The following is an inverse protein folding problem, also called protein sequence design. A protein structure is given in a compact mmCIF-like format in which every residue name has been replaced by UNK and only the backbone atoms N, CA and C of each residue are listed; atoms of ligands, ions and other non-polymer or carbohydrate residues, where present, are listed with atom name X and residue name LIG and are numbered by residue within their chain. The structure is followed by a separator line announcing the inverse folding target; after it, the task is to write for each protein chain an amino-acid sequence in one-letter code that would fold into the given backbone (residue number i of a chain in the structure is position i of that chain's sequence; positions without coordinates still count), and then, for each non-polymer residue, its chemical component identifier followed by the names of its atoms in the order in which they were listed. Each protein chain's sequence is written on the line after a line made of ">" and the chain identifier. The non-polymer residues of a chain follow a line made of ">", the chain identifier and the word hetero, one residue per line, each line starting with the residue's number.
data_IF_120858544078
#
_entry.id   IF_120858544078
#
_cell.length_a   1.000
_cell.length_b   1.000
_cell.length_c   1.000
_cell.angle_alpha   90.00
_cell.angle_beta   90.00
_cell.angle_gamma   90.00
#
_symmetry.space_group_name_H-M   'P 1'
#
loop_
_entity.id
_entity.type
_entity.pdbx_description
1 polymer ?
#
# COMPACT_ATOMS: atom_id res chain seq x y z
N UNK A 1 31.26 23.60 29.95
CA UNK A 1 31.73 24.06 28.27
C UNK A 1 31.65 24.63 27.40
N UNK A 2 32.63 25.05 26.68
CA UNK A 2 32.52 26.33 25.73
C UNK A 2 31.48 26.18 24.73
N UNK A 3 30.72 27.74 24.04
CA UNK A 3 29.49 27.76 23.40
C UNK A 3 29.83 27.42 22.16
N UNK A 4 31.23 27.10 21.58
CA UNK A 4 31.60 26.24 20.01
C UNK A 4 31.15 24.87 20.33
N UNK A 5 31.96 24.31 21.65
CA UNK A 5 31.50 22.47 21.69
C UNK A 5 30.19 22.33 21.87
N UNK A 6 29.23 23.61 22.65
CA UNK A 6 27.86 23.17 22.68
C UNK A 6 27.07 23.36 21.09
N UNK A 7 27.83 23.98 20.42
CA UNK A 7 27.02 24.68 19.01
C UNK A 7 27.44 23.46 18.20
N UNK A 8 28.88 23.34 18.04
CA UNK A 8 28.81 21.47 17.29
C UNK A 8 28.10 20.51 17.86
N UNK A 9 27.81 19.90 19.02
CA UNK A 9 26.75 19.00 19.44
C UNK A 9 25.82 19.32 18.90
N UNK A 10 25.32 20.58 19.27
CA UNK A 10 23.72 20.70 18.39
C UNK A 10 23.53 20.44 17.03
N UNK A 11 24.97 20.77 15.85
CA UNK A 11 24.94 20.80 14.82
C UNK A 11 25.27 19.07 14.70
N UNK A 12 25.60 18.34 15.23
CA UNK A 12 25.44 16.82 14.75
C UNK A 12 24.76 16.04 15.31
N UNK A 13 24.00 16.58 16.45
CA UNK A 13 22.71 16.38 16.32
C UNK A 13 21.59 16.21 15.70
N UNK A 14 21.48 17.49 15.16
CA UNK A 14 20.03 17.85 14.16
C UNK A 14 20.85 17.17 12.44
N UNK A 15 21.97 17.08 12.35
CA UNK A 15 22.29 16.33 11.07
C UNK A 15 22.29 14.84 11.25
N UNK A 16 22.57 14.22 12.42
CA UNK A 16 22.85 12.81 12.50
C UNK A 16 21.59 11.81 12.57
N UNK A 17 20.82 12.87 13.41
CA UNK A 17 19.47 12.44 13.60
C UNK A 17 18.34 12.04 12.50
N UNK A 18 18.09 12.62 11.65
CA UNK A 18 17.47 12.44 10.26
C UNK A 18 17.77 10.96 9.40
N UNK A 19 19.65 11.29 9.56
CA UNK A 19 19.87 10.40 8.63
C UNK A 19 19.70 8.90 9.51
N UNK A 20 19.42 8.98 11.23
CA UNK A 20 19.32 7.35 11.35
C UNK A 20 17.94 6.98 11.17
N UNK A 21 17.06 8.12 11.10
CA UNK A 21 15.35 7.35 10.98
C UNK A 21 15.72 7.14 9.62
N UNK A 22 16.20 7.57 9.26
CA UNK A 22 16.43 7.20 7.04
C UNK A 22 17.10 5.72 6.73
N UNK A 23 18.14 5.23 7.68
CA UNK A 23 18.48 3.97 7.91
C UNK A 23 17.40 3.35 8.72
N UNK A 24 16.27 3.66 9.35
CA UNK A 24 15.46 2.72 9.79
C UNK A 24 14.10 1.85 9.21
N UNK A 25 14.27 2.68 7.93
CA UNK A 25 13.34 2.28 6.49
C UNK A 25 13.39 1.00 6.25
N UNK A 26 13.43 -0.02 6.61
CA UNK A 26 13.51 -1.43 5.65
C UNK A 26 12.50 -0.97 5.00
N UNK A 27 12.54 -1.23 3.93
CA UNK A 27 11.46 -1.49 2.99
C UNK A 27 11.07 -3.01 2.94
N UNK A 28 10.12 -3.36 3.46
CA UNK A 28 8.88 -4.61 3.95
C UNK A 28 8.94 -5.36 2.59
N UNK A 29 9.75 -5.56 2.03
CA UNK A 29 9.46 -6.39 0.96
C UNK A 29 8.94 -7.78 0.73
N UNK A 30 7.60 -7.65 0.93
CA UNK A 30 6.88 -8.52 0.72
C UNK A 30 6.71 -9.33 -0.39
N UNK A 31 6.86 -10.50 -0.74
CA UNK A 31 6.88 -11.21 -1.91
C UNK A 31 5.30 -11.63 -2.51
N UNK A 32 4.53 -11.18 -1.63
CA UNK A 32 3.24 -11.78 -2.19
C UNK A 32 2.24 -11.20 -0.63
N UNK A 33 1.00 -10.64 -1.16
CA UNK A 33 -0.42 -10.61 -0.49
C UNK A 33 -0.96 -11.94 -0.74
N UNK A 34 -1.62 -12.85 0.67
CA UNK A 34 -2.88 -13.59 0.69
C UNK A 34 -3.97 -13.02 1.27
N UNK A 35 -4.70 -12.62 0.42
CA UNK A 35 -6.11 -11.90 0.71
C UNK A 35 -6.95 -12.98 0.94
N UNK A 36 -7.99 -12.88 1.91
CA UNK A 36 -9.18 -13.77 2.59
C UNK A 36 -10.46 -12.98 2.89
N UNK A 37 -11.37 -13.29 2.25
CA UNK A 37 -12.32 -12.35 2.39
C UNK A 37 -13.66 -12.54 1.56
N UNK A 38 -14.56 -11.45 1.25
CA UNK A 38 -15.98 -11.61 0.84
C UNK A 38 -15.77 -10.48 -0.50
N UNK A 39 -16.80 -10.48 -1.26
CA UNK A 39 -16.84 -9.20 -2.77
C UNK A 39 -16.33 -8.07 -2.35
N UNK A 40 -15.59 -7.23 -0.90
CA UNK A 40 -15.55 -6.32 -1.22
C UNK A 40 -13.82 -6.53 -1.18
N UNK A 41 -13.27 -7.48 -1.32
CA UNK A 41 -11.75 -7.68 -1.64
C UNK A 41 -11.84 -8.93 -2.84
N UNK A 42 -12.69 -9.80 -3.11
CA UNK A 42 -12.46 -10.29 -4.02
C UNK A 42 -12.08 -9.45 -5.71
N UNK A 43 -11.09 -10.03 -6.12
CA UNK A 43 -11.17 -9.81 -7.54
C UNK A 43 -10.80 -10.87 -8.83
N UNK A 44 -12.28 -11.47 -8.60
CA UNK A 44 -12.53 -12.26 -9.48
C UNK A 44 -12.88 -13.61 -9.21
N UNK A 45 -12.15 -14.03 -7.77
CA UNK A 45 -12.08 -15.67 -7.65
C UNK A 45 -13.61 -15.68 -7.85
N UNK A 46 -14.94 -14.86 -7.25
CA UNK A 46 -16.07 -15.68 -7.17
C UNK A 46 -16.34 -16.04 -8.34
N UNK A 47 -16.07 -14.89 -9.44
CA UNK A 47 -16.63 -15.01 -10.98
C UNK A 47 -15.50 -16.34 -11.69
N UNK A 48 -14.79 -16.28 -11.52
CA UNK A 48 -13.70 -17.54 -11.92
C UNK A 48 -14.51 -18.92 -10.94
N UNK A 49 -15.24 -18.85 -10.38
CA UNK A 49 -16.01 -20.32 -9.80
C UNK A 49 -17.09 -20.37 -9.81
N UNK A 50 -17.91 -18.91 -10.52
CA UNK A 50 -19.89 -19.33 -10.65
C UNK A 50 -20.12 -18.34 -11.79
N UNK A 51 -20.79 -18.73 -12.47
CA UNK A 51 -21.48 -17.91 -13.71
C UNK A 51 -21.99 -16.07 -12.96
N UNK A 52 -21.24 -15.54 -14.41
CA UNK A 52 -20.94 -14.29 -13.34
C UNK A 52 -22.35 -13.10 -12.68
N UNK A 53 -22.02 -12.38 -11.84
CA UNK A 53 -22.67 -11.37 -11.70
C UNK A 53 -22.95 -10.28 -12.38
N UNK A 54 -24.11 -10.22 -13.14
CA UNK A 54 -24.47 -9.11 -14.03
C UNK A 54 -24.61 -8.00 -14.52
N UNK A 55 -23.55 -7.60 -14.39
CA UNK A 55 -23.13 -5.74 -14.73
C UNK A 55 -23.82 -4.67 -13.75
N UNK A 56 -23.01 -3.50 -13.65
CA UNK A 56 -22.15 -3.38 -14.85
C UNK A 56 -20.94 -2.13 -13.70
N UNK A 57 -20.19 -3.63 -13.18
CA UNK A 57 -19.14 -3.19 -12.50
C UNK A 57 -18.28 -3.30 -12.91
N UNK A 58 -17.14 -1.87 -12.88
CA UNK A 58 -16.23 -1.90 -13.69
C UNK A 58 -15.75 -0.89 -14.50
N UNK A 59 -17.17 0.10 -14.87
CA UNK A 59 -17.00 1.32 -15.63
C UNK A 59 -16.80 2.36 -15.43
N UNK A 60 -16.48 2.52 -14.43
CA UNK A 60 -16.12 4.24 -13.92
C UNK A 60 -14.78 4.06 -13.68
N UNK A 61 -14.04 3.08 -13.10
CA UNK A 61 -12.50 3.06 -13.33
C UNK A 61 -12.29 2.16 -14.66
N UNK A 62 -12.29 0.83 -14.87
CA UNK A 62 -11.81 0.06 -16.10
C UNK A 62 -12.59 0.20 -17.08
N UNK A 63 -13.32 1.15 -17.14
CA UNK A 63 -14.35 1.13 -18.36
C UNK A 63 -14.72 -0.37 -19.30
N UNK A 64 -15.05 -1.67 -18.43
CA UNK A 64 -15.65 -2.47 -18.77
C UNK A 64 -15.65 -3.38 -17.20
N UNK A 65 -16.62 -4.71 -17.58
CA UNK A 65 -16.59 -5.51 -16.64
C UNK A 65 -15.02 -6.38 -16.20
N UNK A 66 -15.14 -6.45 -14.61
CA UNK A 66 -14.03 -6.98 -14.24
C UNK A 66 -13.86 -8.01 -13.09
N UNK A 67 -15.25 -8.64 -13.29
CA UNK A 67 -15.75 -10.21 -12.26
C UNK A 67 -15.77 -9.32 -10.65
N UNK A 68 -15.46 -7.96 -10.21
CA UNK A 68 -15.22 -7.66 -9.22
C UNK A 68 -16.45 -6.69 -8.73
N UNK A 69 -17.57 -6.83 -7.03
CA UNK A 69 -18.45 -6.19 -7.07
C UNK A 69 -17.96 -5.09 -6.71
N UNK A 70 -16.90 -4.13 -7.49
CA UNK A 70 -17.34 -2.80 -7.27
C UNK A 70 -17.05 -2.01 -8.85
N UNK A 71 -17.49 -0.70 -9.29
CA UNK A 71 -16.99 0.16 -10.18
C UNK A 71 -15.51 0.78 -10.43
N UNK A 72 -14.70 0.45 -9.66
CA UNK A 72 -13.47 0.22 -9.63
C UNK A 72 -12.59 -0.59 -8.76
N UNK A 73 -11.35 0.05 -8.17
CA UNK A 73 -10.41 -0.37 -7.58
C UNK A 73 -11.04 -0.76 -5.58
N UNK A 74 -10.95 -2.07 -5.23
CA UNK A 74 -11.07 -2.47 -4.13
C UNK A 74 -9.68 -2.21 -2.89
N UNK A 75 -10.01 -1.95 -1.62
CA UNK A 75 -8.83 -1.82 -0.92
C UNK A 75 -8.00 -2.49 -1.10
N UNK A 76 -7.68 -3.35 -1.28
CA UNK A 76 -7.03 -4.33 -1.80
C UNK A 76 -6.09 -3.89 -2.61
N UNK A 77 -6.24 -3.41 -3.65
CA UNK A 77 -5.25 -2.84 -4.68
C UNK A 77 -4.73 -1.60 -4.39
N UNK A 78 -4.70 -0.99 -3.08
CA UNK A 78 -4.35 -0.05 -2.89
C UNK A 78 -3.37 -0.07 -2.12
N UNK A 79 -3.50 -1.63 -0.94
CA UNK A 79 -2.56 -1.92 0.01
C UNK A 79 -1.46 -2.34 -0.51
N UNK A 80 -1.87 -2.96 -1.93
CA UNK A 80 -0.77 -4.15 -2.75
C UNK A 80 0.27 -2.86 -2.97
N UNK A 81 -0.21 -1.91 -3.57
CA UNK A 81 0.46 -0.51 -3.70
C UNK A 81 1.40 -0.01 -2.58
N UNK A 82 1.32 0.02 -1.52
CA UNK A 82 2.13 0.14 -0.58
C UNK A 82 3.07 -0.79 0.27
N UNK A 83 2.94 -2.10 0.06
CA UNK A 83 3.33 -3.41 0.42
C UNK A 83 3.94 -4.43 -0.48
N UNK A 84 3.73 -3.85 -2.04
CA UNK A 84 5.00 -4.57 -2.85
C UNK A 84 5.55 -3.48 -3.40
#
# INVERSE_FOLDING_TARGET
>A
MSSRVFINILVIFTVALPCLVSLSHSKCDFKAIFNFGDSNSDTGGFFAAFPAESGPFGMTYFNKPTGRASDGRLIIDFLGNVFT
#
